data_IF_630703855417
#
_entry.id   IF_630703855417
#
_cell.length_a   1.000
_cell.length_b   1.000
_cell.length_c   1.000
_cell.angle_alpha   90.00
_cell.angle_beta   90.00
_cell.angle_gamma   90.00
#
_symmetry.space_group_name_H-M   'P 1'
#
loop_
_entity.id
_entity.type
_entity.pdbx_description
1 polymer ?
#
# COMPACT_ATOMS: atom_id res chain seq x y z
N UNK A 1 8.40 9.73 -23.61
CA UNK A 1 7.70 10.84 -23.36
C UNK A 1 8.31 11.27 -21.55
N UNK A 2 8.75 12.75 -22.09
CA UNK A 2 8.91 13.44 -20.96
C UNK A 2 7.52 13.59 -20.46
N UNK A 3 6.82 13.88 -19.13
CA UNK A 3 5.93 14.25 -18.49
C UNK A 3 6.60 16.03 -17.88
N UNK A 4 5.59 16.80 -18.23
CA UNK A 4 5.67 17.90 -18.14
C UNK A 4 5.24 18.67 -16.82
N UNK A 5 6.32 19.30 -15.85
CA UNK A 5 5.31 19.67 -14.69
C UNK A 5 4.42 20.22 -14.94
N UNK A 6 3.52 19.98 -13.86
CA UNK A 6 2.16 20.13 -13.31
C UNK A 6 1.05 19.52 -14.65
N UNK A 7 1.54 18.64 -15.34
CA UNK A 7 0.77 17.59 -16.12
C UNK A 7 -0.44 16.34 -15.00
N UNK A 8 -1.54 17.20 -14.80
CA UNK A 8 -1.95 16.48 -13.86
C UNK A 8 -2.33 14.59 -14.45
N UNK A 9 -2.04 14.03 -13.13
CA UNK A 9 -2.08 12.22 -13.82
C UNK A 9 -3.10 12.05 -13.14
N UNK A 10 -4.02 11.59 -14.13
CA UNK A 10 -5.12 11.00 -14.01
C UNK A 10 -4.91 9.46 -13.67
N UNK A 11 -6.11 8.68 -13.55
CA UNK A 11 -6.28 7.62 -12.81
C UNK A 11 -7.49 7.15 -13.44
N UNK A 12 -7.95 5.54 -13.08
CA UNK A 12 -9.10 4.51 -13.90
C UNK A 12 -9.76 4.16 -12.15
N UNK A 13 -10.41 4.45 -12.04
CA UNK A 13 -11.07 4.48 -10.95
C UNK A 13 -12.42 3.91 -10.77
N UNK A 14 -13.31 2.95 -9.62
CA UNK A 14 -14.74 2.95 -9.74
C UNK A 14 -15.57 4.00 -9.95
N UNK A 15 -15.00 5.65 -9.73
CA UNK A 15 -15.63 6.24 -10.55
C UNK A 15 -15.55 7.07 -11.34
N UNK A 16 -14.95 6.09 -12.23
CA UNK A 16 -14.26 7.03 -13.97
C UNK A 16 -12.86 7.23 -13.90
N UNK A 17 -12.22 7.81 -14.47
CA UNK A 17 -10.91 8.69 -15.04
C UNK A 17 -11.06 10.35 -13.58
N UNK A 18 -10.46 9.99 -12.80
CA UNK A 18 -10.34 11.52 -12.08
C UNK A 18 -8.89 11.72 -12.41
N UNK A 19 -8.92 13.13 -12.17
CA UNK A 19 -7.49 13.61 -11.61
C UNK A 19 -6.84 13.63 -10.29
N UNK A 20 -5.47 14.01 -10.10
CA UNK A 20 -4.91 13.71 -9.33
C UNK A 20 -5.90 14.19 -7.96
N UNK A 21 -5.78 15.87 -8.12
CA UNK A 21 -6.76 16.39 -7.11
C UNK A 21 -7.46 16.24 -6.37
N UNK A 22 -8.34 15.32 -7.34
CA UNK A 22 -10.09 15.02 -6.56
C UNK A 22 -9.09 13.27 -6.33
N UNK A 23 -8.53 12.65 -6.97
CA UNK A 23 -8.25 11.14 -6.39
C UNK A 23 -7.81 11.10 -4.60
N UNK A 24 -6.44 12.16 -4.41
CA UNK A 24 -6.64 12.94 -3.08
C UNK A 24 -7.48 12.38 -1.73
N UNK A 25 -8.01 13.08 -2.30
CA UNK A 25 -9.63 13.02 -1.06
C UNK A 25 -9.96 11.68 -1.00
N UNK A 26 -10.19 10.73 -1.84
CA UNK A 26 -10.34 9.45 -2.00
C UNK A 26 -9.46 8.65 -0.98
N UNK A 27 -8.05 8.99 -1.54
CA UNK A 27 -6.89 8.52 -1.13
C UNK A 27 -6.80 8.45 0.88
N UNK A 28 -7.01 9.94 0.93
CA UNK A 28 -6.95 10.17 2.44
C UNK A 28 -8.20 9.20 3.22
N UNK A 29 -9.28 9.40 2.72
CA UNK A 29 -10.40 8.41 3.32
C UNK A 29 -9.91 6.75 3.26
N UNK A 30 -9.63 6.30 1.95
CA UNK A 30 -9.47 4.67 2.11
C UNK A 30 -7.61 4.68 3.33
N UNK A 31 -6.92 5.54 3.71
CA UNK A 31 -5.86 5.27 4.79
C UNK A 31 -6.98 5.34 5.89
N UNK A 32 -7.67 6.01 5.64
CA UNK A 32 -8.57 6.63 7.42
C UNK A 32 -9.15 4.89 7.60
N UNK A 33 -10.00 4.10 6.78
CA UNK A 33 -10.33 3.22 6.53
C UNK A 33 -9.46 1.73 7.10
N UNK A 34 -7.89 2.11 6.43
CA UNK A 34 -7.08 0.80 6.86
C UNK A 34 -6.73 0.88 8.11
N UNK A 35 -6.66 2.35 8.50
CA UNK A 35 -6.05 2.51 9.70
C UNK A 35 -7.21 2.21 10.84
N UNK A 36 -8.39 2.62 10.66
CA UNK A 36 -9.84 2.34 11.80
C UNK A 36 -9.73 0.56 11.84
N UNK A 37 -9.49 0.18 10.62
CA UNK A 37 -9.55 -1.58 10.75
C UNK A 37 -8.35 -2.25 11.52
N UNK A 38 -7.13 -1.29 11.62
CA UNK A 38 -5.71 -1.86 12.51
C UNK A 38 -6.13 -1.38 14.17
N UNK A 39 -6.67 -0.45 14.15
CA UNK A 39 -7.23 0.12 15.54
C UNK A 39 -8.14 -0.77 16.09
N UNK A 40 -9.39 -1.38 14.98
CA UNK A 40 -9.73 -2.24 15.91
C UNK A 40 -9.36 -3.53 16.11
N UNK A 41 -8.95 -4.20 15.17
CA UNK A 41 -8.09 -5.53 15.42
C UNK A 41 -7.08 -5.70 16.47
N UNK A 42 -6.39 -4.58 16.51
CA UNK A 42 -5.34 -4.96 17.35
C UNK A 42 -6.00 -4.63 18.78
N UNK A 43 -7.11 -4.31 18.86
CA UNK A 43 -8.04 -4.39 20.51
C UNK A 43 -8.76 -6.63 21.19
N UNK A 44 -8.63 -6.47 19.85
CA UNK A 44 -9.04 -7.85 19.45
C UNK A 44 -7.86 -9.53 19.82
N UNK A 45 -6.78 -8.64 18.95
CA UNK A 45 -5.81 -9.81 18.47
C UNK A 45 -4.67 -8.99 18.87
N UNK A 46 -3.19 -9.71 18.80
CA UNK A 46 -2.05 -9.15 18.36
C UNK A 46 -1.77 -9.50 17.31
N UNK A 47 -1.49 -8.03 16.91
CA UNK A 47 -1.18 -8.08 15.13
C UNK A 47 -0.13 -8.81 15.19
N UNK A 48 0.01 -9.90 13.93
CA UNK A 48 1.63 -10.01 13.22
C UNK A 48 1.89 -9.53 11.79
N UNK A 49 2.74 -8.90 11.61
CA UNK A 49 3.03 -8.18 10.47
C UNK A 49 3.34 -9.34 8.83
N UNK A 50 2.52 -9.45 8.29
CA UNK A 50 3.04 -10.87 7.06
C UNK A 50 2.45 -9.94 6.17
N UNK A 51 2.77 -10.57 5.09
CA UNK A 51 2.62 -10.01 3.58
C UNK A 51 0.87 -10.13 3.39
N UNK A 52 0.05 -11.15 3.63
CA UNK A 52 -1.65 -11.28 3.50
C UNK A 52 -2.19 -10.13 4.56
N UNK A 53 -0.98 -9.84 5.58
CA UNK A 53 -1.75 -8.62 6.59
C UNK A 53 -2.00 -7.24 5.82
N UNK A 54 -0.30 -7.47 4.91
CA UNK A 54 -0.21 -5.89 4.33
C UNK A 54 -1.08 -5.58 2.95
N UNK A 55 -1.63 -6.93 1.71
CA UNK A 55 -2.34 -6.70 1.37
C UNK A 55 -3.70 -6.40 1.53
N UNK A 56 -3.99 -7.17 2.58
CA UNK A 56 -5.42 -6.88 3.02
C UNK A 56 -5.64 -5.19 3.95
N UNK A 57 -4.27 -4.88 4.13
CA UNK A 57 -4.62 -3.27 4.82
C UNK A 57 -5.08 -2.78 3.53
N UNK A 58 -4.01 -2.75 2.10
CA UNK A 58 -4.32 -2.23 1.13
C UNK A 58 -5.91 -2.19 0.77
N UNK A 59 -6.09 -3.88 0.83
CA UNK A 59 -7.55 -4.19 -0.45
C UNK A 59 -8.26 -3.17 0.69
N UNK A 60 -8.48 -3.12 1.94
CA UNK A 60 -9.51 -2.49 3.17
C UNK A 60 -9.49 -1.03 2.75
N UNK A 61 -8.28 -0.09 2.50
CA UNK A 61 -8.56 1.03 2.40
C UNK A 61 -8.68 1.48 0.60
N UNK A 62 -8.03 0.61 -0.39
CA UNK A 62 -8.63 0.83 -1.55
C UNK A 62 -9.02 -0.19 -2.43
N UNK A 63 -9.92 -0.79 -2.07
CA UNK A 63 -10.56 -1.73 -3.31
C UNK A 63 -11.97 -0.90 -3.45
N UNK A 64 -12.22 0.06 -2.45
CA UNK A 64 -13.15 0.74 -3.06
C UNK A 64 -13.25 2.29 -4.34
N UNK A 65 -12.15 2.53 -4.55
CA UNK A 65 -11.15 3.33 -5.29
C UNK A 65 -11.15 2.50 -6.61
N UNK A 66 -10.29 1.35 -6.34
CA UNK A 66 -9.30 0.64 -7.52
C UNK A 66 -9.50 -0.92 -7.03
N UNK A 67 -10.41 -1.59 -7.72
CA UNK A 67 -10.98 -3.02 -7.19
C UNK A 67 -10.48 -3.94 -8.05
N UNK A 68 -9.58 -3.24 -8.72
CA UNK A 68 -8.70 -4.46 -9.58
C UNK A 68 -7.23 -4.41 -9.42
N UNK A 69 -7.05 -3.46 -8.57
CA UNK A 69 -5.28 -3.58 -8.35
C UNK A 69 -4.94 -3.70 -6.31
N UNK A 70 -6.01 -3.35 -5.89
CA UNK A 70 -5.84 -3.02 -4.57
C UNK A 70 -5.60 -4.14 -3.85
N UNK A 71 -4.34 -4.34 -2.87
CA UNK A 71 -4.12 -5.82 -2.25
C UNK A 71 -3.43 -7.01 -3.10
N UNK A 72 -3.33 -6.00 -4.17
CA UNK A 72 -1.70 -6.90 -5.36
C UNK A 72 -0.98 -6.26 -5.52
N UNK A 73 0.27 -7.10 -5.42
CA UNK A 73 1.30 -6.36 -5.40
C UNK A 73 1.59 -5.61 -7.28
N UNK A 74 2.20 -5.18 -7.54
CA UNK A 74 2.33 -4.27 -8.84
C UNK A 74 3.00 -5.12 -9.66
N UNK A 75 2.57 -5.21 -11.32
CA UNK A 75 3.09 -5.92 -12.30
C UNK A 75 4.27 -5.23 -13.33
N UNK A 76 3.78 -3.89 -12.64
CA UNK A 76 4.61 -2.89 -14.00
C UNK A 76 5.75 -2.47 -12.91
N UNK A 77 6.71 -1.77 -13.65
CA UNK A 77 7.76 -1.32 -13.52
C UNK A 77 7.65 0.50 -13.08
N UNK A 78 8.13 0.90 -12.10
CA UNK A 78 7.73 2.54 -11.79
C UNK A 78 8.71 3.07 -11.50
N UNK A 79 9.04 4.30 -11.65
CA UNK A 79 10.23 5.02 -10.83
C UNK A 79 9.58 6.28 -10.38
N UNK A 80 9.92 6.97 -9.17
CA UNK A 80 9.80 7.89 -8.79
C UNK A 80 11.08 8.92 -8.64
N UNK A 81 10.71 9.70 -9.17
CA UNK A 81 12.14 11.05 -9.35
C UNK A 81 13.41 9.82 -9.77
N UNK A 82 14.77 10.23 -9.12
CA UNK A 82 15.78 9.21 -9.58
C UNK A 82 15.78 7.77 -8.77
N UNK A 83 14.43 7.90 -7.82
CA UNK A 83 14.74 6.49 -7.32
C UNK A 83 13.86 5.35 -8.22
N UNK A 84 15.08 4.11 -8.29
CA UNK A 84 14.37 2.80 -9.03
C UNK A 84 14.29 2.03 -7.64
N UNK A 85 12.63 2.04 -7.79
CA UNK A 85 11.95 0.43 -6.90
C UNK A 85 12.22 -0.85 -7.11
N UNK A 86 12.26 -1.41 -6.55
CA UNK A 86 12.67 -3.42 -6.95
C UNK A 86 11.93 -3.72 -8.37
N UNK A 87 12.46 -4.45 -9.01
CA UNK A 87 11.67 -5.22 -9.85
C UNK A 87 10.19 -5.46 -9.70
N UNK A 88 9.16 -5.26 -10.12
CA UNK A 88 8.29 -6.07 -9.99
C UNK A 88 7.72 -7.38 -9.41
N UNK A 89 8.54 -8.16 -9.73
CA UNK A 89 8.31 -9.67 -9.67
C UNK A 89 9.21 -10.29 -8.53
N UNK A 90 10.57 -9.23 -8.07
CA UNK A 90 11.07 -9.49 -6.53
C UNK A 90 10.33 -9.32 -5.64
N UNK A 91 9.08 -8.03 -5.61
CA UNK A 91 8.08 -7.40 -4.50
C UNK A 91 7.75 -8.49 -4.02
N UNK A 92 7.14 -10.14 -4.23
CA UNK A 92 6.66 -10.57 -3.45
C UNK A 92 8.15 -11.06 -2.59
N UNK A 93 8.57 -11.72 -2.42
CA UNK A 93 10.10 -12.19 -1.92
C UNK A 93 10.52 -10.95 -1.12
N UNK A 94 10.94 -9.95 -1.62
CA UNK A 94 11.02 -8.62 -0.72
C UNK A 94 10.04 -8.49 0.46
N UNK A 95 9.19 -8.37 -0.02
CA UNK A 95 8.06 -8.60 0.93
C UNK A 95 8.05 -9.46 2.01
N UNK A 96 8.27 -10.61 1.99
CA UNK A 96 8.33 -11.81 2.71
C UNK A 96 9.83 -11.42 3.86
N UNK A 97 10.78 -11.12 2.65
CA UNK A 97 12.03 -11.00 3.78
C UNK A 97 11.76 -10.25 4.69
N UNK A 98 11.62 -8.35 4.59
CA UNK A 98 10.70 -7.87 4.90
C UNK A 98 9.97 -8.20 6.39
N UNK A 99 8.87 -8.53 6.30
CA UNK A 99 8.18 -9.57 7.17
C UNK A 99 9.09 -10.58 7.86
N UNK A 100 9.80 -11.02 7.92
CA UNK A 100 10.07 -11.90 8.23
C UNK A 100 11.37 -11.66 9.46
N UNK A 101 12.06 -10.80 8.74
CA UNK A 101 13.32 -9.84 9.21
C UNK A 101 12.26 -8.79 10.33
N UNK A 102 11.21 -8.09 10.33
CA UNK A 102 10.46 -7.36 11.35
C UNK A 102 9.99 -8.40 12.22
N UNK A 103 9.87 -9.79 11.98
CA UNK A 103 9.26 -10.49 13.01
C UNK A 103 10.62 -10.80 13.88
N UNK A 104 11.97 -10.97 13.50
CA UNK A 104 13.20 -11.17 14.38
C UNK A 104 13.45 -10.33 15.19
N UNK A 105 13.28 -9.06 14.36
CA UNK A 105 13.61 -7.89 15.38
C UNK A 105 12.97 -7.50 16.39
N UNK A 106 11.51 -7.86 16.42
CA UNK A 106 10.37 -7.66 17.48
C UNK A 106 10.92 -8.15 18.88
N UNK A 107 11.30 -9.43 18.55
CA UNK A 107 11.89 -10.26 19.52
C UNK A 107 12.97 -9.49 20.57
N UNK A 108 13.92 -8.81 19.68
CA UNK A 108 14.93 -8.40 20.36
C UNK A 108 14.46 -6.54 21.12
N UNK A 109 13.15 -6.40 21.14
CA UNK A 109 13.14 -4.55 21.42
C UNK A 109 12.58 -5.04 23.13
N UNK A 110 12.92 -3.79 23.77
CA UNK A 110 13.78 -4.06 25.24
C UNK A 110 11.96 -4.03 25.69
N UNK A 111 11.93 -4.94 26.76
CA UNK A 111 10.64 -5.34 27.51
C UNK A 111 10.72 -3.72 28.73
N UNK A 112 10.32 -2.55 27.99
CA UNK A 112 9.69 -1.83 29.71
C UNK A 112 8.61 -2.05 30.29
#
# INVERSE_FOLDING_TARGET
MTKKPGETSYRETTFGIIPRSKLILLEIEGIKRAWDFVLDRRLKVKIVITPELIKKLHGVGFSWIFPETSGKFRKVEVTVSDHIPPKYYLLPQFMADYCQNLKERLKHLPTF
#
